data_IF_909217085023
#
_entry.id   IF_909217085023
#
_cell.length_a   1.000
_cell.length_b   1.000
_cell.length_c   1.000
_cell.angle_alpha   90.00
_cell.angle_beta   90.00
_cell.angle_gamma   90.00
#
_symmetry.space_group_name_H-M   'P 1'
#
loop_
_entity.id
_entity.type
_entity.pdbx_description
1 polymer ?
#
# COMPACT_ATOMS: atom_id res chain seq x y z
N UNK A 1 -3.56 -24.14 -21.47
CA UNK A 1 -4.36 -25.31 -22.00
C UNK A 1 -3.89 -25.26 -23.92
N UNK A 2 -3.97 -24.22 -24.66
CA UNK A 2 -2.82 -24.06 -25.83
C UNK A 2 -1.77 -24.83 -25.94
N UNK A 3 -0.98 -24.65 -24.83
CA UNK A 3 0.53 -24.12 -24.99
C UNK A 3 0.84 -26.48 -24.41
N UNK A 4 -0.20 -26.56 -23.83
CA UNK A 4 -0.21 -27.81 -23.00
C UNK A 4 -0.31 -28.49 -24.51
N UNK A 5 -1.16 -28.66 -25.53
CA UNK A 5 -1.98 -29.43 -26.23
C UNK A 5 -0.77 -29.32 -27.33
N UNK A 6 -0.20 -28.60 -28.00
CA UNK A 6 0.91 -28.25 -28.90
C UNK A 6 2.43 -29.39 -28.38
N UNK A 7 2.70 -29.05 -27.16
CA UNK A 7 3.76 -30.16 -26.40
C UNK A 7 3.08 -31.86 -26.63
N UNK A 8 1.68 -32.08 -26.79
CA UNK A 8 1.65 -33.51 -26.82
C UNK A 8 1.77 -34.12 -28.11
N UNK A 9 1.50 -33.24 -29.17
CA UNK A 9 1.44 -33.60 -30.35
C UNK A 9 2.74 -33.72 -30.60
N UNK A 10 3.79 -32.92 -31.00
CA UNK A 10 5.17 -32.85 -30.65
C UNK A 10 5.62 -34.25 -29.64
N UNK A 11 5.67 -34.61 -28.80
CA UNK A 11 5.59 -35.93 -27.96
C UNK A 11 5.40 -37.15 -28.91
N UNK A 12 4.34 -36.98 -29.42
CA UNK A 12 3.89 -38.23 -30.07
C UNK A 12 4.36 -38.09 -31.47
N UNK A 13 4.81 -37.31 -31.82
CA UNK A 13 5.83 -37.60 -33.37
C UNK A 13 6.89 -37.89 -33.25
N UNK A 14 7.64 -37.89 -32.32
CA UNK A 14 9.23 -38.06 -31.49
C UNK A 14 9.29 -39.64 -31.18
N UNK A 15 8.23 -40.36 -30.54
CA UNK A 15 7.99 -41.39 -30.19
C UNK A 15 7.72 -42.18 -31.78
N UNK A 16 6.86 -42.09 -32.58
CA UNK A 16 6.81 -42.72 -34.08
C UNK A 16 8.32 -42.77 -34.56
N UNK A 17 8.88 -41.46 -35.00
CA UNK A 17 9.82 -41.50 -35.95
C UNK A 17 10.97 -42.26 -35.12
N UNK A 18 11.50 -42.62 -33.82
CA UNK A 18 12.54 -43.49 -33.49
C UNK A 18 12.16 -45.06 -33.40
N UNK A 19 10.89 -45.27 -33.58
CA UNK A 19 10.43 -46.86 -34.09
C UNK A 19 10.38 -47.12 -35.55
N UNK A 20 10.96 -46.49 -36.74
CA UNK A 20 11.18 -47.25 -37.64
C UNK A 20 12.65 -47.08 -38.08
N UNK A 21 13.48 -47.99 -37.27
CA UNK A 21 14.82 -48.15 -37.93
C UNK A 21 15.16 -49.40 -36.80
N UNK A 22 15.05 -50.25 -37.35
CA UNK A 22 15.40 -51.88 -37.30
C UNK A 22 15.68 -52.72 -38.52
N UNK A 23 16.83 -52.98 -38.72
CA UNK A 23 17.24 -53.75 -40.14
C UNK A 23 16.56 -54.98 -39.93
N UNK A 24 16.06 -55.17 -41.34
CA UNK A 24 15.87 -56.52 -41.89
C UNK A 24 16.82 -57.92 -41.30
N UNK A 25 15.99 -58.65 -40.27
CA UNK A 25 15.93 -60.26 -40.38
C UNK A 25 15.03 -60.57 -39.71
N UNK A 26 14.80 -61.49 -40.22
CA UNK A 26 13.91 -62.94 -39.89
C UNK A 26 13.59 -63.08 -38.34
N UNK A 27 12.06 -62.09 -38.16
CA UNK A 27 11.37 -63.51 -37.52
C UNK A 27 9.44 -62.30 -37.71
N UNK A 28 8.74 -63.58 -38.07
CA UNK A 28 7.60 -63.48 -38.05
C UNK A 28 6.62 -63.06 -36.79
N UNK A 29 6.60 -62.18 -36.05
CA UNK A 29 5.60 -61.57 -35.25
C UNK A 29 4.09 -62.80 -35.62
N UNK A 30 4.71 -63.57 -34.09
CA UNK A 30 2.75 -64.18 -34.18
C UNK A 30 2.06 -63.15 -33.80
N UNK A 31 0.85 -62.45 -34.92
CA UNK A 31 -0.25 -61.94 -34.57
C UNK A 31 -0.97 -62.50 -33.57
N UNK A 32 -0.75 -62.11 -32.77
CA UNK A 32 -2.18 -62.37 -31.28
C UNK A 32 -2.90 -61.51 -31.83
N UNK A 33 -3.86 -62.20 -32.36
CA UNK A 33 -5.20 -62.06 -32.77
C UNK A 33 -5.85 -61.29 -31.64
N UNK A 34 -5.03 -60.23 -31.10
CA UNK A 34 -6.61 -59.45 -30.08
C UNK A 34 -7.65 -59.54 -30.28
N UNK A 35 -8.65 -59.90 -29.63
CA UNK A 35 -10.31 -60.77 -29.40
C UNK A 35 -10.64 -58.86 -29.71
N UNK A 36 -11.72 -58.58 -31.14
CA UNK A 36 -12.09 -57.31 -31.11
C UNK A 36 -13.27 -57.33 -29.66
N UNK A 37 -13.04 -58.26 -28.90
CA UNK A 37 -14.47 -57.68 -28.19
C UNK A 37 -13.93 -56.93 -27.26
N UNK A 38 -12.22 -57.41 -26.78
CA UNK A 38 -11.44 -56.36 -25.54
C UNK A 38 -10.99 -54.86 -26.31
N UNK A 39 -11.36 -54.66 -27.47
CA UNK A 39 -10.77 -53.42 -28.18
C UNK A 39 -11.60 -52.68 -28.29
N UNK A 40 -13.20 -53.03 -27.93
CA UNK A 40 -14.39 -51.88 -27.29
C UNK A 40 -14.57 -51.92 -26.16
N UNK A 41 -14.15 -52.45 -25.31
CA UNK A 41 -14.38 -52.30 -23.98
C UNK A 41 -13.13 -51.22 -23.37
N UNK A 42 -11.94 -51.56 -23.88
CA UNK A 42 -10.89 -50.41 -23.95
C UNK A 42 -11.30 -48.97 -24.64
N UNK A 43 -12.35 -49.14 -25.51
CA UNK A 43 -13.04 -47.36 -25.88
C UNK A 43 -14.24 -47.29 -25.19
N UNK A 44 -14.82 -47.98 -24.43
CA UNK A 44 -16.00 -47.88 -23.96
C UNK A 44 -15.40 -47.11 -22.33
N UNK A 45 -14.64 -48.01 -21.84
CA UNK A 45 -13.75 -47.11 -20.70
C UNK A 45 -13.21 -45.71 -20.79
N UNK A 46 -12.49 -45.64 -21.87
CA UNK A 46 -11.89 -44.29 -22.17
C UNK A 46 -13.16 -43.54 -22.56
N UNK A 47 -14.21 -43.94 -23.07
CA UNK A 47 -15.52 -42.97 -23.30
C UNK A 47 -16.58 -42.40 -22.41
N UNK A 48 -16.06 -43.42 -20.89
CA UNK A 48 -16.52 -42.99 -19.78
C UNK A 48 -15.98 -42.20 -18.76
N UNK A 49 -14.42 -42.44 -18.64
CA UNK A 49 -13.36 -41.49 -18.34
C UNK A 49 -13.35 -40.09 -18.89
N UNK A 50 -13.62 -40.10 -20.44
CA UNK A 50 -13.76 -38.75 -21.03
C UNK A 50 -14.91 -37.56 -20.31
N UNK A 51 -16.47 -38.85 -20.57
CA UNK A 51 -17.86 -37.98 -19.45
C UNK A 51 -17.46 -37.97 -18.39
N UNK A 52 -17.01 -38.38 -17.60
CA UNK A 52 -16.67 -37.92 -16.27
C UNK A 52 -15.92 -36.93 -15.83
N UNK A 53 -14.84 -36.66 -16.65
CA UNK A 53 -13.82 -35.41 -17.04
C UNK A 53 -14.42 -34.32 -17.40
N UNK A 54 -15.39 -34.58 -18.56
CA UNK A 54 -16.14 -33.31 -18.72
C UNK A 54 -17.31 -33.00 -18.15
N UNK A 55 -17.83 -33.73 -16.98
CA UNK A 55 -18.63 -33.95 -15.73
C UNK A 55 -17.91 -32.91 -14.74
N UNK A 56 -16.61 -32.88 -14.49
CA UNK A 56 -16.10 -32.48 -13.69
C UNK A 56 -15.55 -30.75 -13.82
N UNK A 57 -15.36 -30.94 -15.14
CA UNK A 57 -14.99 -29.57 -15.88
C UNK A 57 -16.15 -28.73 -15.54
N UNK A 58 -17.59 -29.29 -16.04
CA UNK A 58 -18.35 -28.42 -15.96
C UNK A 58 -19.40 -27.93 -14.57
N UNK A 59 -18.55 -28.91 -13.61
CA UNK A 59 -19.01 -28.43 -12.31
C UNK A 59 -17.81 -27.48 -11.69
N UNK A 60 -16.68 -27.39 -12.38
CA UNK A 60 -15.61 -27.09 -12.04
C UNK A 60 -15.92 -25.24 -12.65
N UNK A 61 -16.33 -25.07 -13.73
CA UNK A 61 -16.85 -23.55 -14.25
C UNK A 61 -17.69 -23.24 -13.76
N UNK A 62 -19.12 -24.20 -13.28
CA UNK A 62 -19.95 -23.55 -12.89
C UNK A 62 -19.75 -22.69 -11.33
N UNK A 63 -19.21 -23.54 -10.97
CA UNK A 63 -18.60 -22.82 -9.20
C UNK A 63 -17.82 -21.39 -9.18
N UNK A 64 -16.64 -21.46 -10.20
CA UNK A 64 -16.20 -20.05 -10.81
C UNK A 64 -16.69 -19.47 -11.19
N UNK A 65 -17.88 -19.73 -12.20
CA UNK A 65 -19.08 -18.47 -12.50
C UNK A 65 -19.75 -18.48 -11.04
N UNK A 66 -20.19 -19.27 -10.33
CA UNK A 66 -21.16 -18.77 -9.15
C UNK A 66 -20.27 -17.95 -8.08
N UNK A 67 -19.09 -18.24 -8.07
CA UNK A 67 -17.84 -17.15 -7.28
C UNK A 67 -17.95 -15.41 -7.83
N UNK A 68 -17.58 -15.65 -9.24
CA UNK A 68 -17.43 -14.63 -9.53
C UNK A 68 -19.00 -13.58 -9.78
N UNK A 69 -20.32 -14.07 -9.55
CA UNK A 69 -21.47 -13.54 -9.60
C UNK A 69 -21.34 -13.18 -7.93
N UNK A 70 -20.77 -14.19 -7.66
CA UNK A 70 -20.89 -13.78 -5.39
C UNK A 70 -20.36 -12.41 -5.51
N UNK A 71 -18.95 -12.72 -5.82
CA UNK A 71 -17.92 -10.93 -6.10
C UNK A 71 -18.52 -10.36 -6.46
N UNK A 72 -19.08 -10.03 -7.78
CA UNK A 72 -19.77 -8.76 -8.59
C UNK A 72 -20.66 -8.43 -7.71
N UNK A 73 -21.49 -9.11 -7.51
CA UNK A 73 -22.85 -8.62 -6.09
C UNK A 73 -22.45 -8.34 -5.24
N UNK A 74 -21.51 -9.03 -4.23
CA UNK A 74 -21.21 -8.60 -3.15
C UNK A 74 -20.13 -6.98 -3.30
N UNK A 75 -19.49 -6.87 -4.46
CA UNK A 75 -19.16 -5.30 -4.69
C UNK A 75 -19.91 -4.22 -5.39
N UNK A 76 -20.97 -4.64 -5.89
CA UNK A 76 -22.29 -3.58 -6.33
C UNK A 76 -23.17 -2.97 -5.04
N UNK A 77 -22.02 -2.01 -4.49
CA UNK A 77 -22.74 -1.35 -3.51
C UNK A 77 -24.00 0.05 -3.98
N UNK A 78 -24.88 -0.88 -3.99
CA UNK A 78 -26.28 0.25 -4.31
C UNK A 78 -26.73 1.10 -3.02
N UNK A 79 -25.76 1.44 -2.43
CA UNK A 79 -25.68 2.55 -1.37
C UNK A 79 -26.04 4.07 -1.59
N UNK A 80 -26.97 4.60 -1.29
CA UNK A 80 -27.02 6.16 -1.71
C UNK A 80 -25.88 6.41 -0.88
N UNK A 81 -26.09 8.18 -1.93
CA UNK A 81 -24.80 8.95 -1.09
C UNK A 81 -25.29 9.34 -0.04
N UNK A 82 -26.37 9.51 0.98
CA UNK A 82 -27.19 9.42 2.33
C UNK A 82 -26.48 8.52 2.64
N UNK A 83 -26.59 7.07 2.87
CA UNK A 83 -26.06 6.13 3.17
C UNK A 83 -24.25 5.82 3.33
N UNK A 84 -24.08 6.80 2.35
CA UNK A 84 -21.96 6.43 2.39
C UNK A 84 -21.55 7.42 3.53
N UNK A 85 -22.53 8.67 3.27
CA UNK A 85 -22.29 9.80 4.41
C UNK A 85 -22.44 8.91 6.10
N UNK A 86 -23.48 8.58 5.64
CA UNK A 86 -23.43 7.67 7.23
C UNK A 86 -23.00 7.12 7.98
N UNK A 87 -21.90 6.07 6.70
CA UNK A 87 -21.09 5.07 7.13
C UNK A 87 -19.35 5.45 7.35
N UNK A 88 -19.35 6.89 6.44
CA UNK A 88 -18.35 7.34 6.47
C UNK A 88 -18.18 8.38 7.80
N UNK A 89 -19.24 8.95 8.49
CA UNK A 89 -19.20 9.49 9.83
C UNK A 89 -19.05 8.44 11.15
N UNK A 90 -19.90 7.39 10.83
CA UNK A 90 -19.28 6.38 11.89
C UNK A 90 -18.09 5.81 11.60
N UNK A 91 -17.08 5.45 10.86
CA UNK A 91 -15.90 5.09 11.10
C UNK A 91 -15.04 6.38 11.09
N UNK A 92 -15.20 7.44 10.38
CA UNK A 92 -14.45 8.70 11.49
C UNK A 92 -14.80 8.59 13.25
N UNK A 93 -15.99 8.17 13.84
CA UNK A 93 -16.35 8.33 15.52
C UNK A 93 -15.66 7.30 15.24
N UNK A 94 -15.54 5.79 14.94
CA UNK A 94 -14.89 4.78 15.54
C UNK A 94 -13.02 5.04 15.83
N UNK A 95 -12.63 5.93 14.60
CA UNK A 95 -11.27 6.45 14.27
C UNK A 95 -10.66 7.20 15.54
N UNK A 96 -11.66 8.47 15.74
CA UNK A 96 -11.39 9.49 16.83
C UNK A 96 -11.65 8.58 18.09
N UNK A 97 -12.68 7.57 18.43
CA UNK A 97 -12.34 6.97 19.72
C UNK A 97 -11.23 6.16 19.81
N UNK A 98 -10.94 5.62 18.56
CA UNK A 98 -9.19 4.71 19.48
C UNK A 98 -7.95 5.16 19.44
N UNK A 99 -8.23 6.78 18.03
CA UNK A 99 -6.85 7.31 17.86
C UNK A 99 -6.58 8.64 18.93
N UNK A 100 -7.69 9.30 19.17
CA UNK A 100 -7.68 10.63 19.80
C UNK A 100 -7.93 10.19 21.14
N UNK A 101 -6.74 9.96 22.02
CA UNK A 101 -6.69 9.18 23.38
C UNK A 101 -5.59 9.68 24.18
N UNK A 102 -4.64 9.23 24.87
CA UNK A 102 -3.42 9.63 25.66
C UNK A 102 -2.57 9.18 24.07
N UNK A 103 -1.16 9.40 24.93
CA UNK A 103 -0.34 9.21 23.81
C UNK A 103 0.16 7.63 24.08
N UNK A 104 0.46 7.15 25.93
CA UNK A 104 0.29 5.97 26.22
C UNK A 104 -0.69 5.15 26.29
N UNK A 105 -2.16 5.18 26.00
CA UNK A 105 -2.61 3.94 25.74
C UNK A 105 -2.98 4.22 23.70
N UNK A 106 -2.69 4.77 22.83
CA UNK A 106 -2.33 4.84 21.80
C UNK A 106 -1.40 4.22 21.24
N UNK A 107 0.07 3.91 22.02
CA UNK A 107 1.19 3.01 21.90
C UNK A 107 1.06 1.56 22.31
N UNK A 108 0.33 1.58 23.29
CA UNK A 108 -0.47 -0.02 23.76
C UNK A 108 -1.46 -0.29 22.89
N UNK A 109 -1.87 0.23 22.40
CA UNK A 109 -3.03 -0.61 21.16
C UNK A 109 -2.09 -0.64 19.82
N UNK A 110 -0.59 -0.51 19.64
CA UNK A 110 0.14 -1.01 18.87
C UNK A 110 1.02 -2.34 18.54
N UNK A 111 0.29 -3.49 17.66
CA UNK A 111 0.98 -4.54 17.80
C UNK A 111 2.33 -4.40 18.27
N UNK A 112 2.28 -5.48 19.74
CA UNK A 112 3.71 -5.88 20.48
C UNK A 112 4.83 -6.01 20.21
N UNK A 113 4.71 -7.44 18.86
CA UNK A 113 5.50 -7.89 18.25
C UNK A 113 6.80 -6.99 17.53
N UNK A 114 6.44 -5.96 16.83
CA UNK A 114 6.96 -5.05 16.10
C UNK A 114 8.02 -4.00 16.74
N UNK A 115 8.60 -4.01 18.17
CA UNK A 115 9.10 -3.43 18.98
C UNK A 115 8.90 -2.13 19.09
N UNK A 116 9.18 -1.14 19.96
CA UNK A 116 9.13 0.18 20.29
C UNK A 116 9.35 0.88 19.19
N UNK A 117 10.39 1.17 19.00
CA UNK A 117 10.22 1.69 17.65
C UNK A 117 9.37 1.79 16.92
N UNK A 118 8.86 0.65 16.37
CA UNK A 118 7.54 0.76 15.24
C UNK A 118 6.29 1.32 15.95
N UNK A 119 6.24 1.05 17.47
CA UNK A 119 5.37 1.10 17.83
C UNK A 119 5.12 2.59 17.59
N UNK A 120 6.18 3.25 18.18
CA UNK A 120 6.06 4.95 18.12
C UNK A 120 5.92 5.75 16.90
N UNK A 121 6.72 4.69 15.56
CA UNK A 121 6.19 5.48 14.41
C UNK A 121 4.80 4.90 13.72
N UNK A 122 4.17 3.79 14.06
CA UNK A 122 2.69 3.33 13.78
C UNK A 122 2.17 4.24 14.55
N UNK A 123 1.85 4.10 15.44
CA UNK A 123 1.12 5.63 16.41
C UNK A 123 0.90 6.71 15.29
N UNK A 124 2.22 7.50 15.29
CA UNK A 124 2.71 8.74 14.68
C UNK A 124 1.78 8.51 13.32
N UNK A 125 1.74 7.79 12.67
CA UNK A 125 1.19 6.98 11.44
C UNK A 125 -0.08 7.74 10.91
N UNK A 126 -0.38 6.75 12.26
CA UNK A 126 -2.29 6.56 13.03
C UNK A 126 -2.76 7.89 12.83
N UNK A 127 -2.25 8.96 14.08
CA UNK A 127 -2.42 10.52 13.98
C UNK A 127 -2.43 11.01 12.89
N UNK A 128 -0.80 10.98 11.83
CA UNK A 128 -1.18 11.71 10.63
C UNK A 128 -2.26 11.39 9.93
N UNK A 129 -2.27 10.24 9.47
CA UNK A 129 -3.32 9.49 8.33
C UNK A 129 -4.74 10.00 9.15
N UNK A 130 -5.31 9.85 10.14
CA UNK A 130 -6.74 10.02 11.17
C UNK A 130 -6.82 11.76 10.63
N UNK A 131 -5.55 12.92 10.82
CA UNK A 131 -5.88 13.96 10.88
C UNK A 131 -6.21 14.32 9.13
N UNK A 132 -5.74 13.86 8.20
CA UNK A 132 -5.61 14.05 6.70
C UNK A 132 -7.02 13.51 6.24
N UNK A 133 -7.89 12.31 7.33
CA UNK A 133 -9.06 11.79 7.09
C UNK A 133 -10.09 13.24 7.42
N UNK A 134 -9.89 13.32 8.43
CA UNK A 134 -10.39 14.59 8.91
C UNK A 134 -10.58 16.03 8.37
N UNK A 135 -9.78 16.26 7.74
CA UNK A 135 -9.52 17.49 6.98
C UNK A 135 -10.36 17.57 5.93
N UNK A 136 -10.23 15.87 5.23
CA UNK A 136 -10.52 15.83 3.66
C UNK A 136 -12.48 15.38 4.22
N UNK A 137 -12.69 15.10 5.06
CA UNK A 137 -14.44 15.03 5.67
C UNK A 137 -14.90 16.40 5.93
N UNK A 138 -14.14 17.45 6.23
CA UNK A 138 -14.07 18.98 6.37
C UNK A 138 -14.40 19.62 5.24
N UNK A 139 -14.25 18.89 4.46
CA UNK A 139 -14.35 19.81 2.92
C UNK A 139 -15.65 18.99 2.29
N UNK A 140 -15.40 18.04 2.45
CA UNK A 140 -16.49 17.19 2.06
C UNK A 140 -17.91 17.46 2.73
N UNK A 141 -17.80 17.38 4.05
CA UNK A 141 -19.19 17.66 4.79
C UNK A 141 -19.16 18.78 5.78
N UNK A 142 -19.08 20.39 5.57
CA UNK A 142 -18.59 21.56 5.85
C UNK A 142 -19.35 21.17 7.67
N UNK A 143 -20.10 21.06 7.63
CA UNK A 143 -21.08 20.46 9.21
C UNK A 143 -20.01 20.02 10.03
N UNK A 144 -19.39 18.87 10.12
CA UNK A 144 -18.52 18.18 10.52
C UNK A 144 -16.75 19.29 11.01
N UNK A 145 -16.60 20.26 10.68
CA UNK A 145 -15.37 20.84 10.04
C UNK A 145 -14.77 21.31 11.88
N UNK A 146 -15.86 21.89 12.23
CA UNK A 146 -15.65 22.41 13.68
C UNK A 146 -15.14 21.02 14.94
N UNK A 147 -15.59 19.95 14.92
CA UNK A 147 -15.57 18.87 15.83
C UNK A 147 -14.08 18.36 14.93
N UNK A 148 -14.07 18.23 13.75
CA UNK A 148 -12.93 17.57 12.84
C UNK A 148 -11.48 18.52 13.49
N UNK A 149 -11.57 19.99 13.17
CA UNK A 149 -10.79 20.83 13.43
C UNK A 149 -10.04 20.64 14.97
N UNK A 150 -10.90 20.16 16.29
CA UNK A 150 -10.58 19.97 17.27
C UNK A 150 -9.73 18.76 17.24
N UNK A 151 -10.78 17.77 17.10
CA UNK A 151 -9.62 16.50 16.79
C UNK A 151 -8.60 16.58 16.64
N UNK A 152 -8.25 17.57 15.10
CA UNK A 152 -7.01 17.71 14.67
C UNK A 152 -5.50 17.91 15.94
N UNK A 153 -6.34 19.18 16.19
CA UNK A 153 -5.60 19.71 17.32
C UNK A 153 -5.36 18.96 18.51
N UNK A 154 -5.89 17.66 18.57
CA UNK A 154 -5.56 16.83 19.78
C UNK A 154 -4.73 15.91 19.42
N UNK A 155 -5.02 15.95 18.07
CA UNK A 155 -3.85 14.86 17.19
C UNK A 155 -2.90 15.06 17.41
N UNK A 156 -2.14 16.56 17.08
CA UNK A 156 -0.74 17.33 17.06
C UNK A 156 -0.51 17.15 18.32
N UNK A 157 -1.42 17.75 19.48
CA UNK A 157 -0.63 17.25 20.89
C UNK A 157 -0.31 16.38 21.44
N UNK A 158 -0.67 15.39 20.87
CA UNK A 158 -0.52 13.62 21.36
C UNK A 158 0.89 13.85 20.78
N UNK A 159 1.08 13.90 19.13
CA UNK A 159 2.31 13.97 18.34
C UNK A 159 3.63 14.57 19.20
N UNK A 160 3.66 15.99 19.53
CA UNK A 160 4.11 16.82 20.44
C UNK A 160 4.69 16.06 21.86
N UNK A 161 3.70 15.25 22.28
CA UNK A 161 4.19 14.79 23.69
C UNK A 161 5.89 14.20 23.30
N UNK A 162 6.51 13.97 24.36
CA UNK A 162 8.07 13.25 24.89
C UNK A 162 7.53 12.02 24.36
N UNK A 163 6.52 11.04 24.74
CA UNK A 163 6.12 10.16 24.62
C UNK A 163 6.03 8.86 23.29
N UNK A 164 5.57 9.88 22.57
CA UNK A 164 5.27 10.07 21.19
C UNK A 164 6.56 9.96 20.52
N UNK A 165 7.04 10.99 20.40
CA UNK A 165 7.92 11.49 19.86
C UNK A 165 9.51 10.34 20.00
N UNK A 166 9.64 9.60 21.20
CA UNK A 166 10.89 9.05 22.14
C UNK A 166 11.22 8.01 20.55
N UNK A 167 10.45 7.71 20.28
CA UNK A 167 10.66 6.28 19.25
C UNK A 167 11.81 7.25 18.25
N UNK A 168 11.54 8.14 18.06
CA UNK A 168 12.65 8.94 16.61
C UNK A 168 13.81 9.80 17.58
N UNK A 169 13.43 9.96 18.99
CA UNK A 169 14.78 10.48 19.28
C UNK A 169 15.92 9.78 20.04
N UNK A 170 15.25 8.16 20.10
CA UNK A 170 15.89 6.98 20.74
C UNK A 170 16.43 6.61 19.27
N UNK A 171 16.21 6.58 17.80
CA UNK A 171 16.54 6.05 16.26
C UNK A 171 17.55 7.34 16.28
N UNK A 172 17.70 8.50 16.63
CA UNK A 172 18.79 9.59 16.02
C UNK A 172 19.47 9.99 17.39
N UNK A 173 19.31 9.63 18.48
CA UNK A 173 20.24 9.59 19.50
C UNK A 173 19.66 11.07 20.26
N UNK A 174 18.80 12.12 19.77
CA UNK A 174 18.67 13.40 20.09
C UNK A 174 17.27 13.85 19.56
N UNK A 175 16.78 14.40 20.41
CA UNK A 175 15.24 14.83 20.43
C UNK A 175 15.24 15.76 19.03
N UNK A 176 14.20 15.49 18.10
CA UNK A 176 13.41 16.06 16.87
C UNK A 176 13.22 17.30 17.19
N UNK A 177 12.78 17.88 17.86
CA UNK A 177 12.28 19.10 18.07
C UNK A 177 13.32 19.80 19.01
N UNK A 178 14.42 19.39 19.76
CA UNK A 178 14.98 20.17 20.15
C UNK A 178 16.29 20.54 19.58
N UNK A 179 16.31 20.10 18.26
CA UNK A 179 17.87 19.59 17.68
C UNK A 179 17.07 19.89 16.13
N UNK A 180 15.97 21.27 15.79
CA UNK A 180 15.64 21.42 14.48
C UNK A 180 16.93 21.63 13.83
N UNK A 181 17.87 22.64 14.44
CA UNK A 181 18.80 23.84 13.65
C UNK A 181 20.22 22.13 13.11
N UNK A 182 19.75 21.08 13.69
CA UNK A 182 21.16 20.16 13.77
C UNK A 182 20.92 19.73 12.07
N UNK A 183 22.16 18.64 11.68
CA UNK A 183 21.71 17.96 10.82
C UNK A 183 21.65 16.67 10.63
N UNK A 184 20.86 15.93 11.66
CA UNK A 184 20.18 14.96 11.66
C UNK A 184 18.75 14.24 10.57
N UNK A 185 18.46 13.34 10.13
CA UNK A 185 17.45 13.72 9.28
C UNK A 185 15.87 14.02 9.94
N UNK A 186 15.36 13.04 10.79
CA UNK A 186 14.61 13.07 11.84
C UNK A 186 12.57 13.38 10.71
N UNK A 187 13.36 12.75 9.34
CA UNK A 187 12.14 13.08 8.19
C UNK A 187 10.98 12.65 8.42
N UNK A 188 10.76 11.09 9.15
CA UNK A 188 9.79 10.47 9.76
C UNK A 188 8.89 10.90 10.72
N UNK A 189 9.54 11.41 11.62
CA UNK A 189 8.71 12.61 12.50
C UNK A 189 8.19 13.86 12.40
N UNK A 190 8.98 14.84 11.93
CA UNK A 190 8.77 15.79 11.50
C UNK A 190 8.22 16.23 10.20
N UNK A 191 8.51 15.30 8.96
CA UNK A 191 7.31 15.38 7.93
C UNK A 191 5.94 15.51 8.60
N UNK A 192 5.60 14.10 9.16
CA UNK A 192 4.18 13.68 9.52
C UNK A 192 3.66 14.96 10.47
N UNK A 193 4.24 15.70 11.10
CA UNK A 193 3.78 16.62 12.17
C UNK A 193 3.80 17.91 11.69
N UNK A 194 5.02 18.44 10.48
CA UNK A 194 4.18 19.14 9.75
C UNK A 194 3.19 19.31 8.76
N UNK A 195 2.72 17.94 7.87
CA UNK A 195 1.60 17.82 7.51
C UNK A 195 0.60 17.44 8.21
N UNK A 196 0.10 17.27 9.46
CA UNK A 196 -0.53 17.55 10.10
C UNK A 196 -0.78 18.92 10.43
N UNK A 197 0.01 19.45 10.99
CA UNK A 197 -0.05 21.17 11.37
C UNK A 197 -0.58 21.95 9.85
N UNK A 198 -0.23 21.66 8.28
CA UNK A 198 -0.72 22.02 7.51
C UNK A 198 -2.20 22.16 7.37
N UNK A 199 -2.36 20.64 7.23
CA UNK A 199 -4.24 20.60 7.03
C UNK A 199 -5.06 21.22 8.51
N UNK A 200 -4.74 21.42 9.78
CA UNK A 200 -4.89 21.99 10.72
C UNK A 200 -5.01 23.79 10.14
N UNK A 201 -3.99 24.12 9.70
CA UNK A 201 -4.16 25.24 9.30
C UNK A 201 -5.09 25.48 7.66
N UNK A 202 -5.05 24.64 6.81
CA UNK A 202 -5.91 24.61 5.63
C UNK A 202 -7.24 24.38 6.01
N UNK A 203 -7.84 23.51 7.12
CA UNK A 203 -8.97 23.67 7.96
C UNK A 203 -9.43 24.97 8.55
N UNK A 204 -8.63 26.08 8.23
CA UNK A 204 -8.77 27.28 8.85
C UNK A 204 -8.63 27.26 10.75
N UNK A 205 -7.98 26.66 11.06
CA UNK A 205 -6.75 26.40 12.47
C UNK A 205 -6.70 27.94 12.86
N UNK A 206 -6.73 28.61 14.06
CA UNK A 206 -6.06 29.19 14.71
C UNK A 206 -4.15 29.65 14.45
N UNK A 207 -3.78 30.18 15.19
CA UNK A 207 -2.49 30.75 14.67
C UNK A 207 -1.26 29.71 15.59
N UNK A 208 -1.60 29.45 16.46
CA UNK A 208 -1.03 28.16 17.46
C UNK A 208 0.48 27.41 16.97
N UNK A 209 0.06 27.30 15.97
CA UNK A 209 1.16 25.89 15.46
C UNK A 209 1.98 26.42 14.98
N UNK A 210 2.01 27.87 14.12
CA UNK A 210 2.95 29.17 13.09
C UNK A 210 4.03 28.82 13.07
N UNK A 211 4.82 29.18 14.52
CA UNK A 211 6.53 28.81 14.68
C UNK A 211 7.04 27.76 14.52
N UNK A 212 6.54 26.77 14.96
CA UNK A 212 6.64 25.45 14.83
C UNK A 212 6.47 25.18 13.34
N UNK A 213 5.63 25.70 12.98
CA UNK A 213 5.19 24.60 11.48
C UNK A 213 6.60 25.50 10.13
N UNK A 214 6.99 27.13 10.79
CA UNK A 214 7.60 27.58 9.82
C UNK A 214 9.09 26.86 10.24
N UNK A 215 9.54 26.40 11.62
CA UNK A 215 10.61 26.02 12.00
C UNK A 215 10.85 24.89 11.23
N UNK A 216 9.52 23.40 11.17
CA UNK A 216 9.85 21.76 10.69
C UNK A 216 10.20 22.17 9.49
N UNK A 217 9.36 23.38 8.39
CA UNK A 217 9.49 23.21 7.07
C UNK A 217 10.62 23.91 6.65
N UNK A 218 11.42 25.31 7.50
CA UNK A 218 12.51 25.04 6.69
C UNK A 218 13.64 24.30 7.29
N UNK A 219 13.50 23.43 8.60
CA UNK A 219 14.50 22.58 8.87
C UNK A 219 14.38 21.36 7.46
N UNK A 220 13.34 21.22 7.21
CA UNK A 220 13.00 20.10 5.81
C UNK A 220 13.47 20.97 4.94
N UNK A 221 13.51 21.88 4.68
CA UNK A 221 14.00 22.70 3.17
C UNK A 221 15.57 22.85 3.33
N UNK A 222 15.77 22.95 4.13
CA UNK A 222 17.21 23.25 4.60
C UNK A 222 18.11 22.16 4.06
N UNK A 223 17.81 21.05 5.23
CA UNK A 223 18.39 19.49 5.06
C UNK A 223 17.80 18.98 3.82
N UNK A 224 17.08 18.95 2.79
CA UNK A 224 16.74 18.55 1.57
C UNK A 224 17.88 19.27 0.55
N UNK A 225 18.14 20.50 0.08
CA UNK A 225 18.80 21.12 -0.09
C UNK A 225 20.26 21.01 0.06
N UNK A 226 20.79 20.31 1.31
CA UNK A 226 21.95 19.99 1.92
C UNK A 226 22.46 18.33 1.09
N UNK A 227 21.48 17.62 1.19
CA UNK A 227 21.11 16.25 0.38
C UNK A 227 22.01 16.30 -1.38
N UNK A 228 22.75 15.65 -1.24
CA UNK A 228 23.00 15.15 -2.88
C UNK A 228 21.95 14.68 -4.04
N UNK A 229 21.11 14.05 -2.67
CA UNK A 229 20.00 13.06 -3.52
C UNK A 229 18.89 13.87 -3.46
N UNK A 230 18.42 15.15 -2.91
CA UNK A 230 17.11 15.63 -2.50
C UNK A 230 16.34 15.24 -1.53
N UNK A 231 16.93 14.09 -0.84
CA UNK A 231 16.38 12.87 0.15
C UNK A 231 16.71 12.68 1.34
N UNK A 232 16.27 12.75 2.18
CA UNK A 232 16.60 12.46 3.79
C UNK A 232 16.40 11.02 4.08
N UNK A 233 16.91 10.13 4.54
CA UNK A 233 16.52 8.86 5.23
C UNK A 233 16.14 9.05 6.74
N UNK A 234 15.02 7.98 6.48
CA UNK A 234 14.53 7.57 7.76
C UNK A 234 14.95 7.04 8.97
N UNK A 235 16.16 6.43 8.60
CA UNK A 235 16.61 5.83 10.06
C UNK A 235 18.72 6.07 9.68
N UNK A 236 19.20 6.25 10.29
CA UNK A 236 20.43 6.21 10.69
C UNK A 236 21.33 4.98 9.65
N UNK A 237 21.85 5.60 8.42
CA UNK A 237 22.92 4.84 7.84
C UNK A 237 22.10 3.89 6.84
N UNK A 238 20.78 4.25 6.46
CA UNK A 238 20.32 3.18 6.04
C UNK A 238 19.52 4.04 4.43
N UNK A 239 18.44 3.32 3.85
CA UNK A 239 18.23 3.90 2.32
C UNK A 239 17.05 4.60 2.60
N UNK A 240 16.60 5.34 1.42
CA UNK A 240 15.58 6.11 1.69
C UNK A 240 13.98 5.48 2.00
N UNK A 241 13.38 6.42 2.51
CA UNK A 241 12.00 5.40 2.49
C UNK A 241 11.12 6.53 1.67
N UNK A 242 10.17 6.15 0.72
CA UNK A 242 9.37 7.05 -0.21
C UNK A 242 8.84 7.35 0.41
N UNK A 243 8.05 6.60 1.18
CA UNK A 243 6.93 7.16 1.78
C UNK A 243 6.76 8.91 2.38
N UNK A 244 7.62 8.43 3.84
CA UNK A 244 7.95 9.99 4.45
C UNK A 244 8.53 11.30 3.78
N UNK A 245 9.45 10.58 2.18
CA UNK A 245 9.81 11.60 1.58
C UNK A 245 8.35 12.25 0.73
N UNK A 246 7.55 11.88 0.40
CA UNK A 246 6.21 11.68 -0.29
C UNK A 246 5.08 13.03 0.67
N UNK A 247 5.06 12.43 1.96
CA UNK A 247 4.69 13.36 3.12
C UNK A 247 5.37 14.31 3.32
N UNK A 248 6.71 14.95 3.37
CA UNK A 248 7.46 16.16 3.13
C UNK A 248 7.15 16.81 2.68
N UNK A 249 7.53 16.68 0.91
CA UNK A 249 6.63 16.96 0.21
C UNK A 249 5.62 17.59 -0.02
N UNK A 250 4.81 16.96 0.24
CA UNK A 250 3.32 17.41 0.27
C UNK A 250 3.36 18.24 1.38
N UNK A 251 3.86 17.97 2.79
CA UNK A 251 3.90 19.39 3.70
C UNK A 251 4.48 20.71 3.65
N UNK A 252 5.78 20.60 2.32
CA UNK A 252 6.13 21.76 1.90
C UNK A 252 5.56 22.29 0.93
N UNK A 253 4.67 21.46 0.36
CA UNK A 253 4.02 21.99 -0.73
C UNK A 253 2.98 22.31 0.11
N UNK A 254 1.91 22.23 0.59
CA UNK A 254 0.76 22.56 1.71
C UNK A 254 1.56 24.45 2.53
N UNK A 255 2.57 24.09 2.76
CA UNK A 255 3.60 25.38 3.23
C UNK A 255 3.42 26.55 2.70
N UNK A 256 4.05 25.79 1.07
CA UNK A 256 3.85 27.05 0.18
C UNK A 256 2.61 27.64 -0.60
N UNK A 257 1.74 27.11 -0.32
CA UNK A 257 0.21 27.48 -0.94
C UNK A 257 0.32 28.56 0.45
N UNK A 258 0.14 28.40 1.99
CA UNK A 258 -0.30 29.42 2.87
C UNK A 258 0.61 30.37 2.72
N UNK A 259 2.00 30.44 2.29
CA UNK A 259 2.84 31.51 2.45
C UNK A 259 3.92 31.89 1.05
N UNK A 260 3.02 32.28 0.63
CA UNK A 260 3.33 32.93 -0.85
C UNK A 260 4.15 32.16 -1.66
N UNK A 261 4.23 30.86 -1.79
CA UNK A 261 5.60 30.00 -2.75
C UNK A 261 7.14 29.79 -2.12
N UNK A 262 6.88 30.04 -0.61
CA UNK A 262 8.36 29.79 -0.34
C UNK A 262 8.14 28.00 -0.04
N UNK A 263 9.40 27.79 -0.67
CA UNK A 263 9.58 26.66 -0.77
C UNK A 263 9.02 25.96 -2.13
N UNK A 264 8.71 26.66 -3.02
CA UNK A 264 7.72 25.69 -4.13
C UNK A 264 9.03 25.18 -4.91
N UNK A 265 10.25 25.75 -4.80
CA UNK A 265 11.23 25.68 -5.78
C UNK A 265 12.10 24.09 -5.47
N UNK A 266 12.09 24.03 -4.51
CA UNK A 266 13.05 23.23 -3.77
C UNK A 266 11.74 21.70 -4.07
N UNK A 267 10.13 21.92 -3.96
CA UNK A 267 9.40 20.57 -3.99
C UNK A 267 8.91 20.39 -5.59
N UNK A 268 9.24 21.41 -6.68
CA UNK A 268 9.13 20.92 -7.78
C UNK A 268 11.03 20.63 -7.80
N UNK A 269 12.25 20.79 -7.53
CA UNK A 269 13.44 20.09 -7.84
C UNK A 269 12.96 18.76 -7.53
N UNK A 270 12.37 18.24 -6.73
CA UNK A 270 12.45 16.72 -5.83
C UNK A 270 11.53 16.04 -6.52
N UNK A 271 10.21 16.69 -7.38
CA UNK A 271 8.97 16.01 -7.97
C UNK A 271 10.22 15.80 -9.30
N UNK A 272 10.55 16.89 -9.88
CA UNK A 272 11.13 16.16 -11.55
C UNK A 272 12.38 15.34 -11.43
N UNK A 273 12.88 15.50 -10.27
CA UNK A 273 13.78 14.19 -10.10
C UNK A 273 13.51 13.24 -9.61
N UNK A 274 12.28 13.05 -8.81
CA UNK A 274 11.72 11.72 -8.51
C UNK A 274 11.08 10.93 -10.07
N UNK A 275 10.14 12.03 -10.74
CA UNK A 275 9.85 11.37 -12.40
C UNK A 275 11.01 11.51 -12.75
N UNK A 276 11.79 11.38 -12.97
CA UNK A 276 13.31 11.00 -14.02
C UNK A 276 14.13 9.63 -13.65
N UNK A 277 13.86 9.48 -12.17
CA UNK A 277 14.74 8.67 -11.72
C UNK A 277 13.84 7.35 -11.03
N UNK A 278 12.70 7.46 -10.56
CA UNK A 278 11.79 6.71 -9.76
C UNK A 278 10.62 6.17 -10.66
N UNK A 279 10.54 6.68 -11.71
CA UNK A 279 9.59 5.92 -12.68
C UNK A 279 9.80 5.05 -13.48
N UNK A 280 9.54 3.88 -13.77
CA UNK A 280 10.05 2.99 -14.68
C UNK A 280 9.56 3.69 -16.21
N UNK A 281 10.48 3.58 -16.97
CA UNK A 281 9.59 4.34 -18.42
C UNK A 281 9.03 3.75 -18.81
N UNK A 282 8.83 1.99 -18.86
CA UNK A 282 8.44 0.98 -19.29
C UNK A 282 6.64 0.99 -18.79
N UNK A 283 6.64 1.30 -17.66
CA UNK A 283 5.36 1.49 -16.91
C UNK A 283 4.89 2.80 -16.68
N UNK A 284 4.94 3.78 -16.84
CA UNK A 284 4.55 4.99 -16.95
C UNK A 284 4.93 5.69 -15.57
#
# INVERSE_FOLDING_TARGET
LLKVVIRFEDYLDNEWQNKISLPCSCLQPKRETVEPEKYVDIIRDNIDLIHKSIKIAVVMVAFILVKILWVYWSCTDNGTWEDEKGELIQRRDFLIDRVVTSPRALLCEMPEGIGTQFQGEWALYSCSMLAAALFNMSKLYPETKTENLENIDNLIEMVLSFELRKYDAERWGEDPLETLDGDRSHISYISHLAWMISEYKMAGGNDKYNNLFDDLCGTMNRRLLRSKSLNLPTYPSECIYVPDMLVAIVALNNYSKLNKGKYISTVRKWVRKAKSEWLAKETG
#
